data_IF_713421133643
#
_entry.id   IF_713421133643
#
_cell.length_a   1.000
_cell.length_b   1.000
_cell.length_c   1.000
_cell.angle_alpha   90.00
_cell.angle_beta   90.00
_cell.angle_gamma   90.00
#
_symmetry.space_group_name_H-M   'P 1'
#
loop_
_entity.id
_entity.type
_entity.pdbx_description
1 polymer ?
#
# COMPACT_ATOMS: atom_id res chain seq x y z
N UNK A 1 -21.61 6.50 -22.16
CA UNK A 1 -20.48 7.93 -21.66
C UNK A 1 -18.88 7.21 -22.25
N UNK A 2 -18.33 8.04 -22.99
CA UNK A 2 -16.94 7.45 -23.03
C UNK A 2 -16.03 8.63 -21.84
N UNK A 3 -15.59 7.27 -21.15
CA UNK A 3 -14.82 7.80 -20.06
C UNK A 3 -13.15 7.78 -20.88
N UNK A 4 -12.58 8.84 -20.88
CA UNK A 4 -11.34 9.09 -21.62
C UNK A 4 -10.21 8.99 -20.93
N UNK A 5 -10.42 9.43 -19.35
CA UNK A 5 -9.29 9.49 -18.45
C UNK A 5 -9.67 8.55 -17.41
N UNK A 6 -9.01 7.82 -16.59
CA UNK A 6 -9.75 7.27 -15.21
C UNK A 6 -8.50 7.38 -14.37
N UNK A 7 -8.74 6.99 -13.08
CA UNK A 7 -7.52 6.75 -12.25
C UNK A 7 -7.52 5.52 -11.25
N UNK A 8 -6.57 5.06 -11.79
CA UNK A 8 -6.33 3.52 -11.06
C UNK A 8 -5.62 3.48 -10.27
N UNK A 9 -5.65 1.98 -9.68
CA UNK A 9 -5.03 1.18 -9.34
C UNK A 9 -4.89 0.13 -9.09
N UNK A 10 -3.17 -0.96 -8.68
CA UNK A 10 -3.86 -2.14 -9.28
C UNK A 10 -4.49 -3.14 -8.26
N UNK A 11 -5.27 -3.87 -9.35
CA UNK A 11 -4.68 -4.55 -10.52
C UNK A 11 -5.58 -3.88 -12.01
N UNK A 12 -6.49 -3.25 -11.50
CA UNK A 12 -7.23 -2.36 -12.06
C UNK A 12 -6.77 -1.98 -13.72
N UNK A 13 -5.60 -0.82 -13.22
CA UNK A 13 -5.05 0.04 -14.12
C UNK A 13 -4.61 -1.14 -15.20
N UNK A 14 -3.63 -1.88 -14.58
CA UNK A 14 -2.75 -3.01 -15.59
C UNK A 14 -4.26 -3.73 -16.34
N UNK A 15 -4.98 -4.32 -15.68
CA UNK A 15 -6.36 -4.74 -16.56
C UNK A 15 -6.78 -3.60 -17.72
N UNK A 16 -7.34 -2.60 -17.66
CA UNK A 16 -7.60 -1.16 -18.33
C UNK A 16 -6.46 -1.10 -19.73
N UNK A 17 -4.90 -1.26 -18.97
CA UNK A 17 -4.06 -1.36 -20.11
C UNK A 17 -3.82 -2.65 -20.85
N UNK A 18 -3.91 -3.94 -19.97
CA UNK A 18 -4.51 -4.87 -20.81
C UNK A 18 -5.02 -5.30 -22.17
N UNK A 19 -6.27 -4.66 -21.75
CA UNK A 19 -7.77 -4.44 -22.50
C UNK A 19 -7.79 -3.73 -23.63
N UNK A 20 -7.50 -2.71 -23.51
CA UNK A 20 -7.33 -1.02 -24.32
C UNK A 20 -6.27 -0.69 -24.88
N UNK A 21 -5.23 -1.62 -26.14
CA UNK A 21 -4.06 -0.75 -26.53
C UNK A 21 -3.89 0.49 -27.42
N UNK A 22 -4.82 1.43 -26.86
CA UNK A 22 -4.30 2.71 -27.00
C UNK A 22 -4.68 3.79 -25.66
N UNK A 23 -4.94 2.60 -24.62
CA UNK A 23 -4.60 3.30 -23.04
C UNK A 23 -3.13 3.35 -22.67
N UNK A 24 -2.96 4.20 -21.84
CA UNK A 24 -1.52 4.76 -22.41
C UNK A 24 -1.52 5.40 -20.43
N UNK A 25 -0.33 5.43 -19.80
CA UNK A 25 -0.43 6.08 -18.55
C UNK A 25 0.23 7.38 -18.82
N UNK A 26 -0.53 8.40 -18.11
CA UNK A 26 -0.15 9.82 -18.49
C UNK A 26 1.26 10.02 -17.00
N UNK A 27 0.38 9.64 -15.97
CA UNK A 27 1.17 10.42 -15.00
C UNK A 27 1.52 8.89 -13.74
N UNK A 28 2.26 8.71 -13.08
CA UNK A 28 1.93 7.42 -12.55
C UNK A 28 2.36 8.44 -10.53
N UNK A 29 1.98 7.76 -9.83
CA UNK A 29 2.20 8.56 -8.41
C UNK A 29 3.44 8.20 -7.81
N UNK A 30 4.13 7.13 -8.11
CA UNK A 30 5.77 6.78 -7.60
C UNK A 30 6.03 8.11 -8.39
N UNK A 31 6.05 9.13 -9.73
CA UNK A 31 7.05 9.42 -9.79
C UNK A 31 7.03 10.68 -9.27
N UNK A 32 5.46 11.26 -9.01
CA UNK A 32 5.12 12.26 -8.12
C UNK A 32 5.65 12.59 -6.64
N UNK A 33 5.62 11.70 -6.43
CA UNK A 33 5.87 11.10 -4.98
C UNK A 33 7.34 10.75 -4.58
N UNK A 34 8.40 10.80 -5.83
CA UNK A 34 9.71 10.51 -5.54
C UNK A 34 10.25 9.06 -5.10
N UNK A 35 9.27 8.28 -5.16
CA UNK A 35 9.37 6.85 -4.99
C UNK A 35 8.51 5.93 -4.44
N UNK A 36 8.63 4.62 -4.10
CA UNK A 36 7.17 4.22 -3.97
C UNK A 36 6.78 4.96 -2.49
N UNK A 37 5.45 4.93 -1.82
CA UNK A 37 4.69 5.47 -0.73
C UNK A 37 3.83 4.08 -0.22
N UNK A 38 3.60 4.43 1.27
CA UNK A 38 2.43 3.54 1.75
C UNK A 38 1.37 4.04 1.50
N UNK A 39 0.45 3.20 0.21
CA UNK A 39 -1.07 3.90 -0.27
C UNK A 39 -2.15 3.02 0.77
N UNK A 40 -2.05 2.05 1.38
CA UNK A 40 -2.38 1.01 2.62
C UNK A 40 -1.86 1.16 3.84
N UNK A 41 -2.97 1.41 4.73
CA UNK A 41 -2.49 1.79 6.44
C UNK A 41 -3.64 1.18 7.29
N UNK A 42 -2.98 0.67 8.30
CA UNK A 42 -3.98 -0.03 9.06
C UNK A 42 -3.96 0.65 10.41
N UNK A 43 -5.19 1.22 11.45
CA UNK A 43 -5.39 1.82 12.24
C UNK A 43 -6.01 1.39 13.36
N UNK A 44 -5.61 1.36 14.47
CA UNK A 44 -6.15 1.05 15.60
C UNK A 44 -6.00 2.40 17.12
N UNK A 45 -7.37 2.24 17.68
CA UNK A 45 -6.76 3.51 19.16
C UNK A 45 -6.26 3.06 19.85
N UNK A 46 -5.41 4.18 20.61
CA UNK A 46 -4.71 3.78 21.34
C UNK A 46 -5.47 2.69 22.87
N UNK A 47 -6.58 3.16 23.09
CA UNK A 47 -7.26 1.68 24.00
C UNK A 47 -7.32 0.57 23.45
N UNK A 48 -7.53 0.57 22.44
CA UNK A 48 -7.56 -0.95 22.01
C UNK A 48 -5.95 -1.55 21.92
N UNK A 49 -4.81 -0.66 21.58
CA UNK A 49 -3.46 -1.10 21.98
C UNK A 49 -3.36 -1.82 23.31
N UNK A 50 -3.68 -0.63 24.16
CA UNK A 50 -3.24 -0.59 25.47
C UNK A 50 -3.64 -1.79 26.50
N UNK A 51 -5.43 -2.32 25.86
CA UNK A 51 -6.67 -2.93 26.48
C UNK A 51 -5.94 -4.86 26.13
N UNK A 52 -5.46 -4.67 24.95
CA UNK A 52 -5.19 -5.69 24.25
C UNK A 52 -3.92 -5.94 23.62
N UNK A 53 -2.47 -5.74 24.54
CA UNK A 53 -0.98 -6.00 24.19
C UNK A 53 -1.02 -7.33 23.58
N UNK A 54 -1.42 -8.40 23.69
CA UNK A 54 -0.81 -9.44 23.30
C UNK A 54 -1.70 -9.74 21.78
N UNK A 55 -2.96 -9.24 21.85
CA UNK A 55 -3.57 -9.71 20.44
C UNK A 55 -2.54 -8.91 19.28
N UNK A 56 -2.75 -7.13 19.48
CA UNK A 56 -1.95 -6.12 19.38
C UNK A 56 -0.44 -6.65 18.82
N UNK A 57 0.17 -7.58 19.44
CA UNK A 57 1.84 -8.05 18.76
C UNK A 57 1.34 -9.38 18.35
N UNK A 58 0.06 -10.10 18.67
CA UNK A 58 0.26 -11.48 17.22
C UNK A 58 0.03 -11.10 15.84
N UNK A 59 -0.85 -9.67 16.01
CA UNK A 59 -1.22 -9.50 14.64
C UNK A 59 -0.15 -8.74 14.07
N UNK A 60 0.37 -7.45 14.19
CA UNK A 60 1.82 -7.55 14.15
C UNK A 60 2.63 -8.31 13.29
N UNK A 61 2.80 -9.46 14.40
CA UNK A 61 3.62 -10.50 13.67
C UNK A 61 3.27 -11.31 12.47
N UNK A 62 2.27 -11.22 12.27
CA UNK A 62 1.12 -12.46 11.51
C UNK A 62 1.27 -11.38 10.48
N UNK A 63 0.77 -10.50 10.74
CA UNK A 63 1.47 -8.98 9.02
C UNK A 63 2.90 -8.89 8.33
N UNK A 64 3.86 -8.76 9.51
CA UNK A 64 5.13 -9.20 9.14
C UNK A 64 5.34 -10.15 8.15
N UNK A 65 4.97 -11.39 8.78
CA UNK A 65 4.71 -12.70 8.05
C UNK A 65 4.12 -12.92 6.86
N UNK A 66 3.18 -12.59 6.82
CA UNK A 66 2.31 -12.50 5.21
C UNK A 66 3.30 -11.27 4.33
N UNK A 67 3.99 -9.69 5.14
CA UNK A 67 3.61 -9.44 4.14
C UNK A 67 5.88 -9.81 3.36
N UNK A 68 6.49 -10.51 4.16
CA UNK A 68 7.49 -11.42 4.01
C UNK A 68 7.21 -12.54 2.77
N UNK A 69 6.11 -13.08 3.00
CA UNK A 69 5.75 -14.44 2.09
C UNK A 69 5.36 -13.47 0.97
N UNK A 70 4.49 -12.74 1.14
CA UNK A 70 4.28 -12.32 -0.42
C UNK A 70 5.37 -11.43 -1.35
N UNK A 71 6.21 -11.08 -1.03
CA UNK A 71 7.64 -10.40 -1.54
C UNK A 71 8.78 -12.14 -1.49
N UNK A 72 8.37 -13.07 -0.91
CA UNK A 72 9.85 -13.97 -1.28
C UNK A 72 8.45 -15.31 -2.05
N UNK A 73 7.42 -15.19 -2.17
CA UNK A 73 6.96 -16.11 -2.88
C UNK A 73 5.37 -15.07 -3.91
N UNK A 74 5.93 -14.26 -4.69
CA UNK A 74 5.33 -13.96 -5.74
C UNK A 74 3.97 -14.46 -6.25
N UNK A 75 4.50 -16.19 -6.58
CA UNK A 75 3.28 -16.83 -7.52
C UNK A 75 2.40 -17.39 -5.62
N UNK A 76 2.88 -18.14 -4.65
CA UNK A 76 1.49 -18.38 -4.17
C UNK A 76 0.64 -17.06 -3.61
N UNK A 77 1.11 -15.81 -3.17
CA UNK A 77 0.71 -14.39 -2.83
C UNK A 77 -0.61 -14.21 -4.16
N UNK A 78 -0.33 -14.27 -5.40
CA UNK A 78 -1.33 -14.28 -6.72
C UNK A 78 -2.01 -15.51 -6.45
N UNK A 79 -2.00 -16.25 -6.14
CA UNK A 79 -2.93 -17.70 -5.69
C UNK A 79 -3.66 -17.81 -4.60
N UNK A 80 -3.25 -16.55 -3.39
CA UNK A 80 -4.10 -16.46 -2.43
C UNK A 80 -4.89 -15.20 -2.43
N UNK A 81 -4.35 -14.01 -3.43
CA UNK A 81 -5.10 -13.55 -3.54
C UNK A 81 -6.35 -13.63 -4.76
N UNK A 82 -6.14 -14.18 -5.84
CA UNK A 82 -6.90 -14.98 -6.28
C UNK A 82 -8.70 -15.47 -5.58
N UNK A 83 -8.00 -16.73 -4.84
CA UNK A 83 -8.86 -17.51 -4.11
C UNK A 83 -9.61 -16.93 -3.02
N UNK A 84 -8.80 -15.77 -2.00
CA UNK A 84 -9.59 -14.88 -1.50
C UNK A 84 -10.74 -14.12 -1.89
N UNK A 85 -10.09 -13.21 -3.15
CA UNK A 85 -11.18 -12.42 -3.03
C UNK A 85 -11.64 -12.86 -4.17
N UNK A 86 -11.84 -13.94 -4.47
CA UNK A 86 -12.39 -14.48 -5.65
C UNK A 86 -12.30 -14.08 -6.95
N UNK A 87 -10.97 -13.68 -6.99
CA UNK A 87 -11.29 -12.49 -8.04
C UNK A 87 -10.83 -12.85 -9.10
N UNK A 88 -11.57 -12.65 -10.10
CA UNK A 88 -11.37 -13.02 -12.41
C UNK A 88 -10.15 -12.70 -12.93
N UNK A 89 -9.08 -11.65 -12.27
CA UNK A 89 -7.95 -11.03 -12.76
C UNK A 89 -7.01 -12.53 -13.17
N UNK A 90 -6.25 -12.26 -14.14
CA UNK A 90 -5.46 -13.26 -14.98
C UNK A 90 -4.26 -13.15 -13.89
N UNK A 91 -3.81 -14.64 -13.73
CA UNK A 91 -3.28 -14.86 -12.76
C UNK A 91 -1.56 -14.13 -13.48
N UNK A 92 -1.17 -14.31 -14.35
CA UNK A 92 0.18 -13.64 -15.23
C UNK A 92 -0.16 -12.40 -15.12
N UNK A 93 -1.04 -11.72 -14.92
CA UNK A 93 -0.90 -10.33 -15.06
C UNK A 93 -0.73 -10.08 -13.43
N UNK A 94 -1.37 -10.40 -12.53
CA UNK A 94 -0.90 -10.48 -11.36
C UNK A 94 0.58 -10.70 -10.92
N UNK A 95 1.29 -11.50 -11.43
CA UNK A 95 2.46 -12.05 -11.45
C UNK A 95 3.49 -10.37 -11.45
N UNK A 96 2.96 -10.35 -12.81
CA UNK A 96 3.61 -9.08 -13.27
C UNK A 96 3.61 -7.98 -12.74
N UNK A 97 2.64 -7.87 -11.73
CA UNK A 97 2.19 -6.91 -11.18
C UNK A 97 3.37 -7.07 -9.57
N UNK A 98 3.11 -8.21 -9.02
CA UNK A 98 3.92 -8.11 -7.60
C UNK A 98 5.83 -8.38 -8.33
N UNK A 99 6.00 -8.90 -9.68
CA UNK A 99 7.35 -8.49 -10.12
C UNK A 99 7.88 -7.03 -9.89
N UNK A 100 6.99 -6.16 -10.50
CA UNK A 100 7.04 -4.83 -9.95
C UNK A 100 7.87 -4.38 -8.88
N UNK A 101 9.36 -3.72 -9.36
CA UNK A 101 9.77 -3.28 -7.78
C UNK A 101 9.25 -2.09 -7.36
N UNK A 102 8.39 -1.22 -7.31
CA UNK A 102 7.68 -0.20 -7.01
C UNK A 102 6.69 -0.77 -6.12
N UNK A 103 5.97 -2.57 -6.24
CA UNK A 103 5.32 -2.32 -6.00
C UNK A 103 5.98 -3.71 -4.20
N UNK A 104 5.95 -2.84 -3.49
CA UNK A 104 6.40 -3.47 -2.04
C UNK A 104 5.44 -3.99 -0.94
N UNK A 105 5.81 -4.75 -0.50
CA UNK A 105 4.92 -5.72 0.98
C UNK A 105 5.59 -5.24 2.30
N UNK A 106 5.28 -4.51 2.43
CA UNK A 106 6.55 -3.81 3.91
C UNK A 106 5.42 -3.08 4.99
N UNK A 107 5.96 -3.42 6.06
CA UNK A 107 5.04 -2.86 7.65
C UNK A 107 5.68 -1.91 7.89
N UNK A 108 6.82 -1.31 7.74
CA UNK A 108 7.25 0.13 7.85
C UNK A 108 6.55 1.06 6.78
N UNK A 109 6.22 1.91 7.24
CA UNK A 109 5.96 3.03 6.21
C UNK A 109 6.48 3.89 5.44
N UNK A 110 6.72 3.98 4.33
CA UNK A 110 7.06 5.00 3.34
C UNK A 110 6.46 6.15 2.61
N UNK A 111 7.46 7.06 2.47
CA UNK A 111 6.88 8.48 2.29
C UNK A 111 5.76 8.49 3.09
N UNK A 112 5.27 8.74 3.91
CA UNK A 112 4.22 9.22 4.19
C UNK A 112 4.02 10.64 4.91
N UNK A 113 5.10 10.95 5.00
CA UNK A 113 5.70 12.70 5.44
C UNK A 113 5.36 13.47 4.46
N UNK A 114 5.57 13.28 3.06
CA UNK A 114 5.48 13.84 2.08
C UNK A 114 4.03 14.08 1.83
N UNK A 115 3.19 13.30 2.16
CA UNK A 115 1.57 13.31 2.11
C UNK A 115 1.16 14.42 3.03
N UNK A 116 1.72 14.07 4.11
CA UNK A 116 1.27 15.27 5.22
C UNK A 116 1.59 16.68 5.06
N UNK A 117 2.57 16.67 5.00
CA UNK A 117 2.47 17.90 4.15
C UNK A 117 2.19 18.78 2.82
N UNK A 118 1.48 17.86 1.87
CA UNK A 118 0.75 18.16 1.00
C UNK A 118 -0.55 18.37 1.66
N UNK A 119 -1.21 17.36 2.31
CA UNK A 119 -2.39 17.98 2.94
C UNK A 119 -2.33 18.71 4.05
N UNK A 120 -1.36 19.33 4.71
CA UNK A 120 -1.28 20.58 5.36
C UNK A 120 -1.43 21.72 3.91
N UNK A 121 -0.62 21.83 3.01
CA UNK A 121 -0.33 22.92 2.15
C UNK A 121 -1.89 23.13 1.62
N UNK A 122 -2.38 21.94 1.01
CA UNK A 122 -4.16 22.30 0.69
C UNK A 122 -5.19 22.98 1.71
N UNK A 123 -4.66 22.64 3.00
CA UNK A 123 -5.52 22.69 4.06
C UNK A 123 -6.35 21.60 4.70
N UNK A 124 -6.23 20.37 4.10
CA UNK A 124 -7.01 19.18 4.41
C UNK A 124 -6.54 18.64 5.61
N UNK A 125 -5.62 19.12 6.66
CA UNK A 125 -5.25 19.07 7.93
C UNK A 125 -5.17 20.43 8.14
N UNK A 126 -5.11 20.56 9.77
CA UNK A 126 -4.98 21.68 10.13
C UNK A 126 -3.22 21.90 10.64
N UNK A 127 -2.83 20.86 10.93
CA UNK A 127 -1.61 20.64 11.86
C UNK A 127 -0.99 19.96 11.34
N UNK A 128 0.86 20.36 10.75
CA UNK A 128 1.74 19.15 10.37
C UNK A 128 2.37 19.09 11.55
N UNK A 129 2.10 17.70 11.77
CA UNK A 129 2.89 16.69 12.34
C UNK A 129 4.47 17.21 12.10
N UNK A 130 5.07 17.21 13.23
CA UNK A 130 6.89 17.34 12.44
C UNK A 130 7.60 16.30 12.41
N UNK A 131 6.90 14.85 12.30
CA UNK A 131 7.37 14.06 11.70
C UNK A 131 6.58 12.97 11.81
N UNK A 132 6.91 11.75 11.18
CA UNK A 132 6.06 10.72 10.54
C UNK A 132 5.33 9.56 11.77
N UNK A 133 6.40 9.53 12.58
CA UNK A 133 6.14 9.22 14.48
C UNK A 133 5.14 9.80 14.55
N UNK A 134 4.76 10.97 15.05
CA UNK A 134 3.54 11.45 15.64
C UNK A 134 2.40 10.67 15.31
N UNK A 135 2.22 10.11 14.22
CA UNK A 135 0.47 9.04 13.69
C UNK A 135 0.81 8.20 13.58
N UNK A 136 1.93 7.41 13.62
CA UNK A 136 2.42 6.28 13.85
C UNK A 136 2.64 6.06 16.00
N UNK A 137 1.98 4.28 15.70
CA UNK A 137 2.36 3.61 17.07
C UNK A 137 4.49 3.42 17.19
N UNK A 138 4.91 3.91 18.76
CA UNK A 138 5.93 3.51 18.47
C UNK A 138 6.15 2.06 18.38
N UNK A 139 6.59 1.38 17.26
CA UNK A 139 6.59 -0.49 17.67
C UNK A 139 7.69 -0.53 16.63
N UNK A 140 8.36 -1.23 17.76
CA UNK A 140 10.01 -1.80 16.98
C UNK A 140 10.06 -2.31 15.02
N UNK A 141 8.61 -3.03 15.23
CA UNK A 141 8.60 -3.32 13.58
C UNK A 141 8.61 -2.45 12.46
N UNK A 142 8.56 -0.97 12.56
CA UNK A 142 8.65 -0.06 12.23
C UNK A 142 9.52 1.29 12.38
N UNK A 143 10.50 1.01 12.78
CA UNK A 143 11.55 1.95 13.22
C UNK A 143 12.39 2.52 12.14
N UNK A 144 12.36 1.86 10.61
CA UNK A 144 13.19 2.21 9.95
C UNK A 144 12.23 2.91 8.90
N UNK A 145 11.08 2.78 9.10
CA UNK A 145 9.77 3.34 8.24
C UNK A 145 10.13 5.13 7.96
N UNK A 146 9.28 6.06 7.02
CA UNK A 146 9.60 7.48 6.64
C UNK A 146 8.40 8.15 5.79
#
# INVERSE_FOLDING_TARGET
MCIRDSFGNSPFQEQELAQNPNARIILNSYDVQGGPSSSTLLYATEKYRKDNPKTYRAFIAALAEAAQYASSNPQGAADIYIKVNKSKVDRNLLLKIFANPQVQFKIAPQNTYGLAQFLHRVSAIRNLPDSWREYFFDDPAITQGG
#
